data_IF_096053907362
#
_entry.id   IF_096053907362
#
_cell.length_a   1.000
_cell.length_b   1.000
_cell.length_c   1.000
_cell.angle_alpha   90.00
_cell.angle_beta   90.00
_cell.angle_gamma   90.00
#
_symmetry.space_group_name_H-M   'P 1'
#
loop_
_entity.id
_entity.type
_entity.pdbx_description
1 polymer ?
#
# COMPACT_ATOMS: atom_id res chain seq x y z
N UNK A 1 -7.18 -15.10 11.20
CA UNK A 1 -7.61 -13.53 11.67
C UNK A 1 -6.42 -12.89 10.85
N UNK A 2 -6.30 -11.57 10.59
CA UNK A 2 -5.50 -10.66 10.49
C UNK A 2 -4.73 -10.28 10.84
N UNK A 3 -3.59 -9.92 11.42
CA UNK A 3 -2.81 -9.03 12.49
C UNK A 3 -2.95 -7.69 11.58
N UNK A 4 -2.83 -7.78 10.01
CA UNK A 4 -3.03 -5.98 9.56
C UNK A 4 -3.89 -6.33 8.24
N UNK A 5 -5.06 -5.49 7.90
CA UNK A 5 -5.49 -5.05 7.17
C UNK A 5 -5.47 -4.10 6.33
N UNK A 6 -5.35 -4.23 5.14
CA UNK A 6 -5.24 -2.59 4.25
C UNK A 6 -5.85 -2.83 2.98
N UNK A 7 -6.64 -1.94 2.81
CA UNK A 7 -7.70 -1.80 1.79
C UNK A 7 -7.54 -0.64 1.02
N UNK A 8 -7.30 -0.91 -0.32
CA UNK A 8 -7.43 0.14 -1.21
C UNK A 8 -5.53 1.44 -1.07
N UNK A 9 -5.24 0.51 -1.04
CA UNK A 9 -3.41 1.29 -0.65
C UNK A 9 -3.00 2.32 -2.03
N UNK A 10 -3.07 3.33 -2.02
CA UNK A 10 -2.49 4.55 -2.73
C UNK A 10 -1.20 5.15 -1.94
N UNK A 11 0.08 5.43 -2.62
CA UNK A 11 0.96 5.97 -2.07
C UNK A 11 1.81 6.81 -3.66
N UNK A 12 1.40 7.82 -3.18
CA UNK A 12 1.89 8.88 -4.44
C UNK A 12 2.88 9.74 -3.44
N UNK A 13 4.02 10.30 -4.40
CA UNK A 13 4.94 10.88 -4.24
C UNK A 13 4.89 11.89 -4.94
N UNK A 14 5.13 13.52 -4.58
CA UNK A 14 5.21 14.62 -5.07
C UNK A 14 6.59 14.74 -5.57
N UNK A 15 6.97 15.25 -6.82
CA UNK A 15 8.67 15.37 -7.80
C UNK A 15 8.37 16.46 -8.54
N UNK A 16 9.32 17.34 -8.92
CA UNK A 16 9.92 18.64 -9.04
C UNK A 16 9.22 18.65 -11.08
N UNK A 17 8.60 17.18 -11.55
CA UNK A 17 8.66 16.83 -13.09
C UNK A 17 7.13 16.18 -12.94
N UNK A 18 6.68 16.44 -11.58
CA UNK A 18 4.77 16.21 -11.36
C UNK A 18 4.57 14.93 -10.14
N UNK A 19 3.33 14.13 -10.40
CA UNK A 19 3.27 13.12 -9.44
C UNK A 19 3.77 11.80 -9.47
N UNK A 20 3.89 11.24 -9.01
CA UNK A 20 4.52 9.69 -8.95
C UNK A 20 3.14 9.34 -8.37
N UNK A 21 2.85 7.90 -8.73
CA UNK A 21 1.91 6.61 -7.71
C UNK A 21 2.64 5.68 -7.70
N UNK A 22 2.99 5.44 -6.59
CA UNK A 22 4.22 3.91 -6.40
C UNK A 22 3.82 2.92 -6.12
N UNK A 23 2.43 3.23 -5.48
CA UNK A 23 1.41 1.90 -4.50
C UNK A 23 -0.46 2.51 -5.61
N UNK A 24 -0.48 1.84 -6.31
CA UNK A 24 -1.54 1.86 -6.77
C UNK A 24 -2.99 1.21 -6.49
N UNK A 25 -3.67 1.34 -5.42
CA UNK A 25 -5.40 0.57 -5.21
C UNK A 25 -4.74 -0.73 -4.96
N UNK A 26 -3.95 -0.87 -3.79
CA UNK A 26 -3.45 -2.45 -3.54
C UNK A 26 -4.28 -2.77 -2.15
N UNK A 27 -4.48 -3.47 -2.02
CA UNK A 27 -5.63 -4.82 -1.14
C UNK A 27 -4.61 -5.75 -0.53
N UNK A 28 -4.44 -5.99 0.90
CA UNK A 28 -3.84 -7.60 1.18
C UNK A 28 -3.88 -7.16 2.54
N UNK A 29 -3.76 -8.31 3.08
CA UNK A 29 -3.74 -9.44 4.63
C UNK A 29 -3.12 -9.37 5.12
N UNK A 30 -2.25 -9.27 6.21
CA UNK A 30 -0.57 -9.51 7.22
C UNK A 30 -1.43 -10.49 7.66
N UNK A 31 -1.04 -11.65 7.92
CA UNK A 31 -1.27 -13.04 8.63
C UNK A 31 -0.38 -13.44 10.16
N UNK A 32 -0.82 -14.09 11.08
CA UNK A 32 0.65 -14.46 12.17
C UNK A 32 1.53 -15.24 11.55
N UNK A 33 2.76 -14.52 11.78
CA UNK A 33 4.22 -15.45 11.30
C UNK A 33 4.20 -15.44 9.90
N UNK A 34 3.76 -13.95 8.64
CA UNK A 34 4.06 -14.33 7.30
C UNK A 34 5.20 -13.44 7.76
N UNK A 35 6.49 -13.75 6.57
CA UNK A 35 7.62 -13.00 6.69
C UNK A 35 8.26 -12.25 5.64
#
# INVERSE_FOLDING_TARGET
MALLEVRDLVVEFDLPGGRVRAVDGVTFDVGTAEA
#
